data_IF_695384708086
#
_entry.id   IF_695384708086
#
_cell.length_a   1.000
_cell.length_b   1.000
_cell.length_c   1.000
_cell.angle_alpha   90.00
_cell.angle_beta   90.00
_cell.angle_gamma   90.00
#
_symmetry.space_group_name_H-M   'P 1'
#
loop_
_entity.id
_entity.type
_entity.pdbx_description
1 polymer ?
#
# COMPACT_ATOMS: atom_id res chain seq x y z
N UNK A 1 5.22 -11.94 -74.37
CA UNK A 1 4.08 -11.43 -73.20
C UNK A 1 4.39 -12.02 -71.39
N UNK A 2 4.94 -13.39 -71.50
CA UNK A 2 4.42 -14.14 -70.60
C UNK A 2 5.48 -13.74 -69.12
N UNK A 3 6.94 -12.90 -69.55
CA UNK A 3 7.16 -12.19 -68.45
C UNK A 3 6.99 -11.19 -67.28
N UNK A 4 5.81 -10.16 -68.38
CA UNK A 4 5.16 -9.31 -67.57
C UNK A 4 4.17 -9.66 -66.57
N UNK A 5 4.01 -10.68 -67.20
CA UNK A 5 2.02 -11.33 -66.77
C UNK A 5 3.12 -11.55 -65.15
N UNK A 6 4.34 -12.20 -65.24
CA UNK A 6 4.63 -13.02 -64.10
C UNK A 6 4.46 -12.17 -62.89
N UNK A 7 5.77 -11.06 -63.23
CA UNK A 7 5.64 -9.72 -62.67
C UNK A 7 4.79 -9.00 -61.79
N UNK A 8 3.27 -9.10 -62.28
CA UNK A 8 2.27 -8.75 -61.99
C UNK A 8 1.46 -9.33 -60.91
N UNK A 9 1.20 -10.78 -60.74
CA UNK A 9 0.73 -11.75 -60.26
C UNK A 9 1.76 -12.04 -58.75
N UNK A 10 3.45 -11.06 -58.97
CA UNK A 10 3.99 -11.50 -57.79
C UNK A 10 3.64 -10.42 -56.64
N UNK A 11 3.41 -9.03 -57.43
CA UNK A 11 2.83 -7.55 -56.89
C UNK A 11 1.82 -7.92 -56.38
N UNK A 12 1.20 -8.47 -56.81
CA UNK A 12 0.12 -8.67 -56.44
C UNK A 12 0.09 -9.67 -54.96
N UNK A 13 0.69 -10.79 -54.80
CA UNK A 13 0.53 -11.05 -53.70
C UNK A 13 1.23 -10.55 -52.64
N UNK A 14 2.16 -9.39 -53.00
CA UNK A 14 3.15 -8.75 -51.63
C UNK A 14 1.88 -7.57 -50.83
N UNK A 15 0.68 -7.29 -51.59
CA UNK A 15 0.05 -6.48 -51.50
C UNK A 15 -1.02 -6.94 -50.27
N UNK A 16 -1.38 -8.04 -50.15
CA UNK A 16 -2.40 -7.77 -49.26
C UNK A 16 -1.96 -8.97 -47.90
N UNK A 17 -1.00 -8.60 -47.65
CA UNK A 17 -0.62 -8.65 -45.90
C UNK A 17 -0.96 -6.92 -45.48
N UNK A 18 -2.25 -7.00 -45.40
CA UNK A 18 -2.80 -5.58 -44.59
C UNK A 18 -2.47 -6.74 -43.64
N UNK A 19 -1.52 -6.40 -42.25
CA UNK A 19 -1.97 -6.85 -40.92
C UNK A 19 -2.81 -5.59 -40.29
N UNK A 20 -3.99 -6.00 -40.42
CA UNK A 20 -4.89 -5.10 -39.96
C UNK A 20 -4.52 -5.18 -38.14
N UNK A 21 -3.63 -4.32 -37.72
CA UNK A 21 -3.64 -4.19 -36.19
C UNK A 21 -4.71 -3.19 -35.78
N UNK A 22 -5.89 -4.37 -35.52
CA UNK A 22 -6.96 -3.95 -34.65
C UNK A 22 -6.50 -3.48 -32.96
N UNK A 23 -5.94 -2.52 -33.60
CA UNK A 23 -6.42 -1.87 -32.38
C UNK A 23 -7.57 -1.75 -31.33
N UNK A 24 -7.03 -3.14 -30.73
CA UNK A 24 -8.43 -3.11 -29.58
C UNK A 24 -8.18 -2.26 -28.39
N UNK A 25 -9.07 -1.12 -28.88
CA UNK A 25 -9.45 0.08 -27.53
C UNK A 25 -10.22 -0.84 -26.88
N UNK A 26 -9.94 -1.31 -26.12
CA UNK A 26 -10.60 -2.26 -24.96
C UNK A 26 -11.44 -0.88 -23.96
N UNK A 27 -12.58 -1.59 -24.49
CA UNK A 27 -14.16 -0.18 -24.36
C UNK A 27 -14.01 0.36 -22.88
N UNK A 28 -13.41 1.36 -22.43
CA UNK A 28 -14.05 1.74 -20.72
C UNK A 28 -15.17 1.24 -20.24
N UNK A 29 -14.85 0.59 -19.26
CA UNK A 29 -16.26 -0.27 -18.48
C UNK A 29 -17.10 0.57 -17.70
N UNK A 30 -18.59 0.54 -18.56
CA UNK A 30 -19.55 1.24 -18.04
C UNK A 30 -20.10 0.87 -16.44
N UNK A 31 -20.20 1.87 -15.95
CA UNK A 31 -20.15 1.25 -14.11
C UNK A 31 -21.57 1.73 -13.69
N UNK A 32 -22.27 1.08 -12.65
CA UNK A 32 -23.33 1.93 -12.40
C UNK A 32 -22.97 2.98 -11.26
N UNK A 33 -21.99 2.94 -10.36
CA UNK A 33 -21.25 4.14 -9.39
C UNK A 33 -21.42 5.49 -10.17
N UNK A 34 -21.28 5.97 -9.55
CA UNK A 34 -21.81 7.56 -9.31
C UNK A 34 -20.07 8.54 -9.09
N UNK A 35 -19.16 7.65 -8.34
CA UNK A 35 -17.95 7.94 -8.54
C UNK A 35 -16.97 6.79 -8.82
N UNK A 36 -16.45 6.53 -9.12
CA UNK A 36 -15.10 5.39 -9.64
C UNK A 36 -13.96 5.81 -9.19
N UNK A 37 -13.14 4.98 -9.26
CA UNK A 37 -11.68 5.00 -9.63
C UNK A 37 -10.82 3.76 -9.19
N UNK A 38 -9.76 3.26 -10.15
CA UNK A 38 -9.08 2.38 -10.43
C UNK A 38 -7.57 3.04 -10.38
N UNK A 39 -6.76 1.91 -9.23
CA UNK A 39 -5.52 2.92 -9.35
C UNK A 39 -4.34 1.63 -9.37
N UNK A 40 -3.34 1.42 -9.85
CA UNK A 40 -2.15 0.53 -9.68
C UNK A 40 -1.81 1.29 -8.11
N UNK A 41 -1.42 -0.18 -6.99
CA UNK A 41 -1.36 0.28 -5.77
C UNK A 41 0.15 0.72 -5.27
N UNK A 42 1.16 0.52 -6.23
CA UNK A 42 2.11 0.94 -5.94
C UNK A 42 3.11 2.28 -6.25
N UNK A 43 2.67 2.49 -7.78
CA UNK A 43 2.98 4.06 -8.25
C UNK A 43 1.42 5.06 -8.58
N UNK A 44 0.24 4.38 -8.30
CA UNK A 44 -0.76 5.68 -8.06
C UNK A 44 -1.52 5.50 -9.19
N UNK A 45 -1.00 5.22 -10.44
CA UNK A 45 -1.41 5.27 -11.70
C UNK A 45 -2.71 5.22 -12.15
N UNK A 46 -3.39 6.23 -12.22
CA UNK A 46 -5.01 6.38 -12.69
C UNK A 46 -5.37 5.26 -13.86
N UNK A 47 -5.78 4.31 -13.77
CA UNK A 47 -6.19 3.31 -14.66
C UNK A 47 -7.23 3.45 -15.37
N UNK A 48 -8.46 3.88 -14.72
CA UNK A 48 -10.05 4.18 -14.55
C UNK A 48 -9.95 5.24 -13.92
N UNK A 49 -11.48 6.42 -14.06
CA UNK A 49 -11.87 7.21 -13.56
C UNK A 49 -13.20 7.42 -13.89
N UNK A 50 -14.16 7.93 -13.07
CA UNK A 50 -15.62 8.68 -13.00
C UNK A 50 -16.02 9.10 -12.03
N UNK A 51 -15.91 11.08 -12.09
CA UNK A 51 -15.99 11.72 -11.43
C UNK A 51 -14.86 11.49 -9.94
N UNK A 52 -13.63 11.28 -9.91
CA UNK A 52 -12.72 11.16 -9.11
C UNK A 52 -12.72 11.91 -7.78
N UNK A 53 -12.51 12.84 -8.31
CA UNK A 53 -12.70 14.08 -6.87
C UNK A 53 -14.04 15.09 -6.34
N UNK A 54 -15.04 14.28 -6.90
CA UNK A 54 -16.50 14.60 -6.21
C UNK A 54 -16.83 13.86 -5.00
N UNK A 55 -16.66 15.09 -4.26
CA UNK A 55 -16.91 14.39 -2.59
C UNK A 55 -18.33 14.02 -1.92
N UNK A 56 -18.00 12.87 -1.63
CA UNK A 56 -19.31 11.80 -1.42
C UNK A 56 -19.30 11.79 0.22
N UNK A 57 -20.06 11.25 0.91
CA UNK A 57 -20.19 10.17 2.18
C UNK A 57 -19.77 9.16 1.73
N UNK A 58 -19.14 8.83 2.33
CA UNK A 58 -17.96 6.96 2.02
C UNK A 58 -18.66 5.99 3.08
N UNK A 59 -19.14 6.77 3.88
CA UNK A 59 -20.20 5.32 4.94
C UNK A 59 -18.88 4.56 5.28
N UNK A 60 -19.40 3.44 5.74
CA UNK A 60 -18.37 2.49 6.91
C UNK A 60 -16.54 2.09 5.90
N UNK A 61 -16.43 2.87 4.80
CA UNK A 61 -15.34 2.78 4.19
C UNK A 61 -14.45 3.28 5.13
N UNK A 62 -14.86 4.67 5.64
CA UNK A 62 -13.90 5.24 6.83
C UNK A 62 -13.62 4.23 7.63
N UNK A 63 -13.67 3.25 8.25
CA UNK A 63 -13.07 2.28 9.23
C UNK A 63 -11.50 1.86 8.53
N UNK A 64 -11.36 1.67 7.60
CA UNK A 64 -10.10 1.81 6.52
C UNK A 64 -9.25 2.80 7.27
N UNK A 65 -9.58 4.01 7.18
CA UNK A 65 -8.91 4.92 8.54
C UNK A 65 -8.49 4.69 9.37
N UNK A 66 -9.67 4.27 10.20
CA UNK A 66 -9.75 3.77 11.61
C UNK A 66 -8.58 3.04 11.95
N UNK A 67 -8.89 1.69 11.29
CA UNK A 67 -8.29 0.49 11.19
C UNK A 67 -6.58 0.45 11.26
N UNK A 68 -6.23 1.05 9.56
CA UNK A 68 -4.96 1.99 9.74
C UNK A 68 -4.02 2.71 10.91
N UNK A 69 -5.01 3.15 11.64
CA UNK A 69 -4.34 3.99 12.25
C UNK A 69 -4.26 3.25 13.94
N UNK A 70 -5.14 2.29 14.05
CA UNK A 70 -5.06 1.18 15.18
C UNK A 70 -3.72 0.55 15.28
N UNK A 71 -3.65 0.03 13.75
CA UNK A 71 -2.11 -1.02 13.46
C UNK A 71 -1.35 0.01 13.77
N UNK A 72 -0.95 1.16 13.17
CA UNK A 72 -0.28 1.81 13.84
C UNK A 72 0.47 2.33 15.01
N UNK A 73 -0.72 2.64 15.82
CA UNK A 73 -0.28 2.67 16.89
C UNK A 73 0.20 1.46 17.81
N UNK A 74 0.05 0.31 17.08
CA UNK A 74 1.13 -0.92 17.52
C UNK A 74 0.81 -1.70 18.57
N UNK A 75 0.19 -1.29 19.85
CA UNK A 75 -0.36 -2.29 21.06
C UNK A 75 -1.38 -3.25 20.79
N UNK A 76 -1.45 -3.79 19.71
CA UNK A 76 -2.62 -4.71 19.06
C UNK A 76 -3.27 -5.76 20.42
N UNK A 77 -2.43 -6.02 21.18
CA UNK A 77 -2.88 -7.06 22.37
C UNK A 77 -3.27 -6.01 24.25
N UNK A 78 -3.17 -4.65 23.29
CA UNK A 78 -3.66 -3.99 24.45
C UNK A 78 -5.11 -3.95 24.49
N UNK A 79 -6.02 -4.44 25.59
CA UNK A 79 -7.18 -4.78 26.52
C UNK A 79 -7.96 -3.04 26.56
N UNK A 80 -8.78 -2.88 25.71
CA UNK A 80 -9.90 -2.37 26.15
C UNK A 80 -10.95 -2.16 26.56
N UNK A 81 -11.37 -1.34 27.93
CA UNK A 81 -12.15 -1.50 28.20
C UNK A 81 -13.49 -0.48 27.47
N UNK A 82 -14.68 -1.23 27.04
CA UNK A 82 -16.11 -0.90 26.69
C UNK A 82 -16.93 0.22 27.66
N UNK A 83 -17.21 1.43 27.26
CA UNK A 83 -17.51 2.20 28.04
C UNK A 83 -18.95 2.80 27.53
N UNK A 84 -20.17 3.58 28.21
CA UNK A 84 -21.36 3.57 28.23
C UNK A 84 -21.01 4.88 26.58
N UNK A 85 -20.63 5.10 26.28
CA UNK A 85 -20.33 6.50 25.17
C UNK A 85 -19.76 5.55 23.21
N UNK A 86 -18.99 4.20 23.89
CA UNK A 86 -18.43 3.70 22.65
C UNK A 86 -19.83 2.58 22.23
N UNK A 87 -20.41 2.13 23.18
CA UNK A 87 -21.56 0.97 23.12
C UNK A 87 -22.32 1.60 22.85
N UNK A 88 -23.19 3.20 22.99
CA UNK A 88 -24.22 3.29 22.46
C UNK A 88 -24.00 4.31 21.30
N UNK A 89 -24.20 3.62 19.77
CA UNK A 89 -24.23 4.10 18.53
C UNK A 89 -25.14 3.42 17.90
N UNK A 90 -25.39 4.42 16.54
CA UNK A 90 -25.95 3.82 15.80
C UNK A 90 -26.06 3.26 14.36
N UNK A 91 -26.41 1.80 14.04
CA UNK A 91 -26.62 1.16 12.56
C UNK A 91 -25.44 -0.31 13.28
N UNK A 92 -24.54 -0.63 12.68
CA UNK A 92 -24.05 -1.87 12.85
C UNK A 92 -23.16 -1.85 13.56
N UNK A 93 -23.23 -2.45 14.62
CA UNK A 93 -22.38 -2.74 16.01
C UNK A 93 -21.90 -4.19 16.19
N UNK A 94 -21.22 -4.57 16.94
CA UNK A 94 -20.81 -6.27 17.27
C UNK A 94 -21.67 -6.50 18.73
N UNK A 95 -22.36 -5.38 19.14
CA UNK A 95 -23.05 -5.67 20.38
C UNK A 95 -22.29 -5.70 21.42
N UNK A 96 -21.49 -4.68 21.84
CA UNK A 96 -20.42 -4.19 23.04
C UNK A 96 -21.23 -3.68 23.88
N UNK A 97 -20.81 -4.61 25.36
CA UNK A 97 -21.67 -3.94 26.60
C UNK A 97 -20.53 -2.70 27.82
N UNK A 98 -21.05 -1.95 28.04
CA UNK A 98 -20.44 -1.47 28.88
C UNK A 98 -19.56 -2.44 29.98
N UNK A 99 -17.98 -2.13 30.30
CA UNK A 99 -17.21 -3.14 30.89
C UNK A 99 -16.89 -4.45 30.14
N UNK A 100 -17.59 -4.91 28.95
CA UNK A 100 -16.70 -5.86 28.41
C UNK A 100 -15.18 -5.21 27.91
N UNK A 101 -14.59 -6.60 27.98
CA UNK A 101 -12.71 -6.28 27.50
C UNK A 101 -12.59 -6.46 26.03
N UNK A 102 -11.77 -6.51 25.06
CA UNK A 102 -11.50 -6.06 24.10
C UNK A 102 -10.46 -5.85 23.48
N UNK A 103 -9.57 -7.11 23.06
CA UNK A 103 -7.85 -6.28 22.63
C UNK A 103 -8.21 -5.64 21.13
N UNK A 104 -7.24 -4.41 21.23
CA UNK A 104 -7.26 -3.79 19.84
C UNK A 104 -7.26 -4.64 18.80
N UNK A 105 -6.40 -5.51 18.15
CA UNK A 105 -6.70 -6.37 17.32
C UNK A 105 -8.13 -6.86 17.01
N UNK A 106 -8.93 -7.80 18.06
CA UNK A 106 -9.97 -7.58 18.07
C UNK A 106 -11.41 -6.60 17.29
N UNK A 107 -10.84 -5.66 17.93
CA UNK A 107 -11.60 -4.36 17.79
C UNK A 107 -11.55 -4.04 16.24
N UNK A 108 -9.95 -3.97 15.13
CA UNK A 108 -9.74 -4.29 14.26
C UNK A 108 -10.36 -4.88 13.22
N UNK A 109 -10.39 -6.28 13.86
CA UNK A 109 -11.07 -7.51 13.37
C UNK A 109 -12.56 -7.24 13.31
N UNK A 110 -13.21 -6.60 14.05
CA UNK A 110 -14.87 -6.61 14.34
C UNK A 110 -14.81 -5.10 13.19
N UNK A 111 -13.96 -4.11 12.97
CA UNK A 111 -14.30 -3.05 12.09
C UNK A 111 -14.30 -3.46 10.69
N UNK A 112 -13.42 -4.24 10.22
CA UNK A 112 -12.95 -4.77 9.32
C UNK A 112 -13.90 -5.22 8.78
N UNK A 113 -14.47 -6.83 9.05
CA UNK A 113 -15.02 -7.63 9.30
C UNK A 113 -16.48 -7.29 9.20
N UNK A 114 -16.66 -7.39 10.45
CA UNK A 114 -18.62 -6.70 10.67
C UNK A 114 -18.86 -5.29 10.55
N UNK A 115 -17.77 -4.55 10.46
CA UNK A 115 -18.31 -2.96 10.20
C UNK A 115 -18.83 -2.64 11.75
N UNK A 116 -18.25 -3.30 12.23
CA UNK A 116 -18.79 -2.62 14.10
C UNK A 116 -18.70 -0.89 14.35
N UNK A 117 -19.44 -0.42 14.33
CA UNK A 117 -19.68 1.29 14.86
C UNK A 117 -18.82 1.49 16.14
N UNK A 118 -19.52 0.51 17.23
CA UNK A 118 -19.27 0.42 19.03
C UNK A 118 -17.43 0.05 18.90
N UNK A 119 -17.19 -0.72 17.95
CA UNK A 119 -15.67 -0.87 18.00
C UNK A 119 -14.96 0.07 17.00
N UNK A 120 -15.39 0.89 16.39
CA UNK A 120 -14.70 2.15 15.56
C UNK A 120 -14.39 3.04 16.85
N UNK A 121 -15.28 3.35 17.79
CA UNK A 121 -15.63 4.36 18.57
C UNK A 121 -14.73 4.34 19.58
N UNK A 122 -14.74 2.91 20.49
CA UNK A 122 -13.74 1.99 21.45
C UNK A 122 -12.18 2.69 21.29
N UNK A 123 -11.83 2.16 19.79
CA UNK A 123 -10.47 1.99 18.87
C UNK A 123 -10.35 3.57 19.36
N UNK A 124 -11.27 4.41 18.88
CA UNK A 124 -10.48 6.12 18.66
C UNK A 124 -10.65 6.14 20.11
N UNK A 125 -11.15 6.22 21.09
CA UNK A 125 -11.31 6.13 22.43
C UNK A 125 -9.79 5.31 23.23
N UNK A 126 -9.60 4.31 22.75
CA UNK A 126 -7.95 3.46 23.25
C UNK A 126 -7.09 4.11 22.57
N UNK A 127 -7.00 4.79 21.29
CA UNK A 127 -5.86 5.15 20.65
C UNK A 127 -5.08 6.17 21.12
N UNK A 128 -6.63 7.60 21.25
CA UNK A 128 -6.33 9.02 21.51
C UNK A 128 -7.28 9.58 22.62
N UNK A 129 -7.78 8.92 23.81
CA UNK A 129 -8.75 8.86 24.70
C UNK A 129 -9.64 9.44 24.30
N UNK A 130 -10.06 10.21 23.48
CA UNK A 130 -11.38 10.59 22.69
C UNK A 130 -11.16 10.75 21.45
N UNK A 131 -12.67 10.90 20.77
CA UNK A 131 -13.24 10.54 19.25
C UNK A 131 -12.50 11.65 18.60
N UNK A 132 -12.79 12.89 19.29
CA UNK A 132 -12.39 14.45 18.44
C UNK A 132 -10.59 14.11 17.89
N UNK A 133 -10.15 13.76 19.14
CA UNK A 133 -8.45 14.03 19.22
C UNK A 133 -8.15 12.64 18.47
N UNK A 134 -9.00 11.76 17.96
CA UNK A 134 -8.67 10.60 17.52
C UNK A 134 -9.07 11.01 15.69
N UNK A 135 -10.57 11.76 15.49
CA UNK A 135 -10.76 12.43 14.57
C UNK A 135 -9.49 13.65 13.59
N UNK A 136 -9.28 14.49 14.60
CA UNK A 136 -7.46 15.43 14.52
C UNK A 136 -6.43 14.63 13.78
N UNK A 137 -6.60 12.71 14.47
CA UNK A 137 -5.33 12.44 13.62
C UNK A 137 -5.73 11.37 12.22
N UNK A 138 -7.14 11.35 12.15
CA UNK A 138 -7.75 10.87 10.74
C UNK A 138 -7.72 11.69 9.68
N UNK A 139 -7.44 13.12 10.10
CA UNK A 139 -7.34 14.25 9.40
C UNK A 139 -5.98 14.75 8.78
N UNK A 140 -5.09 14.52 9.76
CA UNK A 140 -3.99 14.53 9.91
C UNK A 140 -3.52 13.61 8.80
N UNK A 141 -3.54 12.30 9.03
CA UNK A 141 -3.27 11.33 8.21
C UNK A 141 -3.76 11.23 7.07
N UNK A 142 -4.83 11.86 6.58
CA UNK A 142 -5.54 12.23 5.00
C UNK A 142 -4.55 13.07 4.64
N UNK A 143 -4.55 14.38 5.00
CA UNK A 143 -3.18 15.07 5.00
C UNK A 143 -2.18 14.53 4.40
N UNK A 144 -1.44 14.14 4.88
CA UNK A 144 0.32 13.35 4.77
C UNK A 144 0.12 12.40 3.71
N UNK A 145 -1.21 11.04 3.00
CA UNK A 145 -1.81 10.68 1.83
C UNK A 145 -2.00 11.70 0.58
N UNK A 146 -1.90 12.53 0.75
CA UNK A 146 -2.38 13.50 -0.18
C UNK A 146 -3.35 13.47 -0.43
N UNK A 147 -4.55 13.08 0.76
CA UNK A 147 -6.24 12.92 0.52
C UNK A 147 -6.66 15.01 0.45
N UNK A 148 -7.09 15.36 -0.39
CA UNK A 148 -7.01 16.87 -0.42
C UNK A 148 -8.07 16.89 -0.30
N UNK A 149 -9.29 16.44 -0.30
CA UNK A 149 -10.55 16.14 -0.74
C UNK A 149 -11.48 15.38 0.15
N UNK A 150 -10.60 15.51 1.63
CA UNK A 150 -11.56 14.40 2.53
C UNK A 150 -11.40 15.44 3.62
N UNK A 151 -12.58 14.88 4.57
CA UNK A 151 -12.42 15.42 6.26
C UNK A 151 -13.35 14.00 6.77
N UNK A 152 -12.86 13.58 7.97
CA UNK A 152 -13.21 12.36 8.81
C UNK A 152 -13.38 13.61 9.51
N UNK A 153 -15.11 12.78 10.33
CA UNK A 153 -15.77 13.87 11.90
C UNK A 153 -15.98 12.89 12.86
N UNK A 154 -15.86 11.39 12.17
CA UNK A 154 -16.18 10.14 13.09
C UNK A 154 -15.54 9.10 12.29
N UNK A 155 -14.99 8.11 13.71
CA UNK A 155 -14.25 6.86 12.86
C UNK A 155 -14.99 5.68 12.28
N UNK A 156 -16.19 6.26 12.13
CA UNK A 156 -17.62 5.07 11.87
C UNK A 156 -17.64 5.23 10.59
N UNK A 157 -17.69 6.27 10.19
CA UNK A 157 -18.68 6.51 8.86
C UNK A 157 -19.60 7.10 9.22
N UNK A 158 -20.47 6.82 9.93
CA UNK A 158 -21.56 7.55 10.32
C UNK A 158 -22.33 8.97 9.66
N UNK A 159 -23.63 9.06 9.03
CA UNK A 159 -23.63 10.62 7.92
C UNK A 159 -23.20 11.75 8.99
N UNK A 160 -22.47 12.93 9.00
CA UNK A 160 -22.17 14.01 9.14
C UNK A 160 -21.80 14.85 8.23
N UNK A 161 -22.74 15.92 7.93
CA UNK A 161 -22.89 17.29 7.19
C UNK A 161 -21.54 17.55 6.48
N UNK A 162 -20.11 17.59 7.28
CA UNK A 162 -18.53 17.55 7.16
C UNK A 162 -17.46 16.26 7.02
N UNK A 163 -18.47 15.04 6.88
CA UNK A 163 -17.99 13.97 6.83
C UNK A 163 -17.94 13.43 5.26
N UNK A 164 -16.77 13.55 4.50
CA UNK A 164 -16.77 13.26 3.45
C UNK A 164 -15.33 12.87 2.43
N UNK A 165 -15.26 12.07 1.63
CA UNK A 165 -14.04 12.08 0.55
C UNK A 165 -14.84 11.80 -0.95
N UNK A 166 -13.29 11.41 -1.93
CA UNK A 166 -13.71 11.10 -3.05
C UNK A 166 -13.28 9.98 -3.31
N UNK A 167 -13.13 9.32 -4.62
CA UNK A 167 -12.86 7.85 -4.96
C UNK A 167 -11.76 7.86 -4.64
N UNK A 168 -10.92 8.72 -5.71
CA UNK A 168 -9.57 9.00 -5.65
C UNK A 168 -8.81 9.05 -4.18
N UNK A 169 -8.89 9.96 -3.28
CA UNK A 169 -8.62 9.77 -1.88
C UNK A 169 -8.78 8.50 -1.35
N UNK A 170 -10.21 7.96 -1.93
CA UNK A 170 -10.26 6.75 -0.83
C UNK A 170 -9.77 5.71 -1.62
N UNK A 171 -8.99 5.78 -2.72
CA UNK A 171 -8.17 4.52 -3.44
C UNK A 171 -6.28 4.99 -3.22
N UNK A 172 -6.23 6.26 -2.80
CA UNK A 172 -4.95 6.69 -2.00
C UNK A 172 -4.81 5.88 -0.28
N UNK A 173 -5.67 6.35 0.34
CA UNK A 173 -5.88 5.40 1.69
C UNK A 173 -6.09 3.53 1.22
N UNK A 174 -6.81 3.29 0.98
CA UNK A 174 -6.55 1.49 0.11
C UNK A 174 -5.22 1.45 -0.05
N UNK A 175 -4.46 1.89 -1.00
CA UNK A 175 -3.14 1.63 -1.48
C UNK A 175 -2.08 1.60 -0.29
N UNK A 176 -2.29 2.67 -0.04
CA UNK A 176 -1.40 3.03 1.24
C UNK A 176 -1.62 1.89 2.82
N UNK A 177 -3.04 1.31 3.04
CA UNK A 177 -3.18 0.64 4.19
C UNK A 177 -2.80 -1.16 3.66
N UNK A 178 -3.10 -1.02 2.42
CA UNK A 178 -2.61 -2.81 2.09
C UNK A 178 -1.07 -2.90 2.40
N UNK A 179 -0.31 -1.79 2.04
CA UNK A 179 1.15 -1.71 1.95
C UNK A 179 1.95 -1.83 3.55
N UNK A 180 0.67 -1.89 4.45
CA UNK A 180 1.11 -2.53 5.81
C UNK A 180 0.54 -4.01 6.01
N UNK A 181 1.77 -4.90 6.34
CA UNK A 181 1.47 -6.22 6.34
C UNK A 181 0.58 -6.54 7.28
N UNK A 182 0.61 -6.11 8.36
CA UNK A 182 -0.61 -6.47 9.76
C UNK A 182 -1.96 -5.98 9.10
N UNK A 183 -2.16 -4.89 8.68
CA UNK A 183 -3.28 -4.29 7.72
C UNK A 183 -3.78 -5.22 7.06
N UNK A 184 -3.00 -5.33 6.20
CA UNK A 184 -3.21 -6.65 4.93
C UNK A 184 -4.14 -7.48 5.23
N UNK A 185 -3.18 -8.43 6.18
CA UNK A 185 -3.43 -10.07 6.77
C UNK A 185 -4.93 -9.77 7.47
N UNK A 186 -5.07 -8.76 8.55
CA UNK A 186 -6.13 -8.36 8.80
C UNK A 186 -8.13 -8.19 7.95
N UNK A 187 -7.39 -7.40 6.80
CA UNK A 187 -8.55 -7.00 5.99
C UNK A 187 -8.48 -8.30 4.64
N UNK A 188 -8.18 -9.28 4.80
CA UNK A 188 -8.28 -10.25 3.76
C UNK A 188 -9.08 -11.45 4.23
N UNK A 189 -9.03 -11.66 5.90
CA UNK A 189 -9.68 -12.65 6.16
C UNK A 189 -11.26 -12.97 5.64
N UNK A 190 -11.68 -14.05 5.59
CA UNK A 190 -13.27 -14.25 5.27
C UNK A 190 -14.20 -14.78 6.31
N UNK A 191 -13.09 -15.03 7.55
CA UNK A 191 -13.64 -15.16 8.54
C UNK A 191 -12.80 -14.97 10.06
N UNK A 192 -13.06 -14.58 10.97
CA UNK A 192 -11.65 -14.90 12.36
C UNK A 192 -12.84 -15.18 13.65
N UNK A 193 -12.51 -15.96 14.09
CA UNK A 193 -12.89 -16.27 15.79
C UNK A 193 -11.65 -15.30 16.64
N UNK A 194 -13.03 -14.26 17.34
CA UNK A 194 -12.90 -14.07 18.77
C UNK A 194 -12.85 -13.93 19.71
N UNK A 195 -12.47 -14.05 20.82
CA UNK A 195 -12.97 -13.85 22.28
C UNK A 195 -12.79 -12.69 22.66
N UNK A 196 -13.95 -12.20 23.18
CA UNK A 196 -14.30 -10.33 24.45
C UNK A 196 -15.17 -10.73 25.37
N UNK A 197 -15.51 -9.64 25.89
CA UNK A 197 -16.37 -9.14 26.33
C UNK A 197 -15.89 -9.86 28.20
N UNK A 198 -17.56 -9.55 28.96
CA UNK A 198 -16.95 -9.92 30.63
C UNK A 198 -18.55 -9.94 31.10
N UNK A 199 -18.52 -11.46 31.05
CA UNK A 199 -17.70 -12.80 31.34
C UNK A 199 -17.31 -12.80 29.47
N UNK A 200 -16.32 -13.55 29.21
CA UNK A 200 -15.28 -13.57 28.09
C UNK A 200 -16.79 -14.77 26.93
N UNK A 201 -17.10 -14.07 25.73
CA UNK A 201 -18.08 -14.87 24.80
C UNK A 201 -16.63 -15.11 23.84
N UNK A 202 -16.94 -16.26 22.84
CA UNK A 202 -15.75 -16.35 21.64
C UNK A 202 -17.23 -16.29 20.55
N UNK A 203 -17.00 -15.52 19.70
CA UNK A 203 -17.71 -15.30 17.89
C UNK A 203 -16.80 -15.37 17.26
N UNK A 204 -17.53 -16.11 16.15
CA UNK A 204 -17.21 -16.12 14.33
C UNK A 204 -17.25 -14.51 13.65
N UNK A 205 -16.59 -13.74 13.41
CA UNK A 205 -16.68 -12.44 12.66
C UNK A 205 -16.78 -13.01 11.85
N UNK A 206 -17.55 -12.73 10.42
CA UNK A 206 -17.64 -12.73 9.09
C UNK A 206 -17.48 -11.65 8.16
N UNK A 207 -16.56 -11.87 7.27
CA UNK A 207 -16.10 -10.57 6.33
C UNK A 207 -17.16 -10.20 5.38
N UNK A 208 -17.78 -8.90 4.78
CA UNK A 208 -19.17 -8.57 4.09
C UNK A 208 -19.02 -8.27 2.95
N UNK A 209 -17.21 -8.40 2.37
CA UNK A 209 -16.56 -8.10 0.94
C UNK A 209 -17.21 -9.59 0.72
N UNK A 210 -17.92 -9.96 -0.33
CA UNK A 210 -18.18 -10.95 -1.29
C UNK A 210 -17.34 -10.96 -2.10
N UNK A 211 -16.51 -10.10 -2.88
CA UNK A 211 -14.98 -10.09 -3.72
C UNK A 211 -14.00 -11.57 -3.08
N UNK A 212 -14.37 -11.45 -2.50
CA UNK A 212 -13.32 -11.99 -1.45
C UNK A 212 -13.35 -13.97 -1.72
N UNK A 213 -14.74 -14.33 -2.74
CA UNK A 213 -14.77 -15.29 -2.82
C UNK A 213 -15.32 -15.41 -4.15
N UNK A 214 -15.38 -14.40 -5.01
CA UNK A 214 -16.12 -14.63 -6.22
C UNK A 214 -15.43 -14.13 -7.21
N UNK A 215 -14.40 -12.76 -7.02
CA UNK A 215 -13.41 -12.22 -8.37
C UNK A 215 -12.28 -12.78 -7.35
N UNK A 216 -11.21 -13.10 -8.61
CA UNK A 216 -10.08 -13.53 -8.84
C UNK A 216 -9.23 -12.51 -8.29
N UNK A 217 -7.89 -12.86 -7.53
CA UNK A 217 -7.42 -12.37 -6.73
C UNK A 217 -7.16 -11.01 -5.91
N UNK A 218 -8.83 -11.27 -5.29
CA UNK A 218 -9.22 -9.91 -4.63
C UNK A 218 -8.99 -10.92 -2.99
N UNK A 219 -8.62 -9.70 -2.38
CA UNK A 219 -8.00 -9.95 -0.98
C UNK A 219 -8.16 -8.92 0.35
N UNK A 220 -8.96 -7.77 -0.28
CA UNK A 220 -9.53 -6.76 0.60
C UNK A 220 -10.54 -5.71 0.28
N UNK A 221 -10.89 -4.44 0.51
CA UNK A 221 -10.49 -4.11 1.96
C UNK A 221 -11.80 -4.00 2.43
N UNK A 222 -12.84 -3.00 2.30
CA UNK A 222 -14.23 -2.36 3.16
C UNK A 222 -14.80 -2.20 2.43
N UNK A 223 -16.47 -2.77 2.89
CA UNK A 223 -17.99 -2.19 2.23
C UNK A 223 -18.17 -1.47 2.98
N UNK A 224 -18.75 -0.62 2.49
CA UNK A 224 -19.77 0.52 3.30
C UNK A 224 -21.60 0.63 2.65
N UNK A 225 -22.40 1.03 3.41
CA UNK A 225 -23.69 1.57 3.59
C UNK A 225 -23.90 2.70 3.98
N UNK A 226 -25.06 3.47 3.86
CA UNK A 226 -25.74 4.01 4.34
C UNK A 226 -26.79 4.61 3.31
N UNK A 227 -28.11 5.07 3.90
CA UNK A 227 -29.18 5.85 2.92
C UNK A 227 -28.33 7.00 1.97
N UNK A 228 -27.83 7.68 2.90
CA UNK A 228 -27.21 8.95 2.16
C UNK A 228 -25.94 8.49 1.31
N UNK A 229 -24.97 7.45 1.11
CA UNK A 229 -23.83 7.01 0.61
C UNK A 229 -24.26 6.57 -0.72
N UNK A 230 -25.29 5.72 -0.25
CA UNK A 230 -25.34 4.51 -1.24
C UNK A 230 -24.63 3.21 -0.79
N UNK A 231 -24.11 1.88 -2.03
CA UNK A 231 -23.23 1.42 -1.60
C UNK A 231 -22.37 1.81 -2.05
N UNK A 232 -21.15 1.66 -0.97
CA UNK A 232 -19.75 2.24 -1.19
C UNK A 232 -18.83 0.66 -1.33
N UNK A 233 -17.64 0.71 -2.05
CA UNK A 233 -16.44 -0.16 -1.92
C UNK A 233 -15.20 0.02 -2.25
N UNK A 234 -14.19 -0.33 -1.08
CA UNK A 234 -12.81 -0.02 -1.48
C UNK A 234 -12.25 -1.72 -1.65
N UNK A 235 -11.66 -1.99 -2.64
CA UNK A 235 -11.40 -2.97 -2.75
C UNK A 235 -9.91 -3.55 -3.36
N UNK A 236 -9.03 -4.45 -3.13
CA UNK A 236 -7.46 -4.59 -3.72
C UNK A 236 -7.75 -5.86 -4.25
N UNK A 237 -6.75 -5.91 -5.52
CA UNK A 237 -6.58 -7.56 -6.01
C UNK A 237 -5.26 -7.41 -6.83
N UNK A 238 -4.97 -8.56 -6.31
CA UNK A 238 -3.74 -8.76 -6.93
C UNK A 238 -3.32 -10.14 -7.78
N UNK A 239 -3.02 -9.64 -9.24
CA UNK A 239 -2.63 -11.11 -10.17
C UNK A 239 -1.40 -10.93 -10.81
N UNK A 240 -0.21 -12.16 -10.70
CA UNK A 240 0.93 -12.21 -11.23
C UNK A 240 1.99 -11.26 -10.50
N UNK A 241 1.89 -11.22 -9.27
CA UNK A 241 2.38 -10.03 -8.47
C UNK A 241 1.80 -8.38 -8.76
N UNK A 242 1.06 -8.44 -9.79
CA UNK A 242 0.67 -6.70 -9.69
C UNK A 242 -0.50 -6.68 -8.94
N UNK A 243 -0.34 -5.49 -8.34
CA UNK A 243 -2.01 -5.04 -7.16
C UNK A 243 -2.78 -3.92 -7.67
N UNK A 244 -3.97 -4.04 -7.97
CA UNK A 244 -4.64 -2.80 -8.32
C UNK A 244 -5.47 -2.52 -6.75
N UNK A 245 -6.00 -0.97 -6.80
CA UNK A 245 -6.95 -0.41 -5.89
C UNK A 245 -7.87 0.31 -6.75
N UNK A 246 -9.26 -0.44 -6.37
CA UNK A 246 -10.82 0.02 -6.70
C UNK A 246 -11.43 0.68 -6.16
N UNK A 247 -11.98 1.60 -6.69
CA UNK A 247 -12.84 2.68 -5.38
C UNK A 247 -14.54 2.58 -6.07
N UNK A 248 -15.53 2.36 -5.37
CA UNK A 248 -16.51 2.72 -5.90
C UNK A 248 -17.29 3.71 -5.33
N UNK A 249 -18.40 5.04 -5.26
CA UNK A 249 -18.95 5.66 -4.38
C UNK A 249 -20.35 5.41 -5.22
N UNK A 250 -21.79 5.24 -4.06
CA UNK A 250 -22.83 5.32 -4.67
C UNK A 250 -23.08 4.32 -5.64
N UNK A 251 -22.55 3.29 -5.93
CA UNK A 251 -22.98 2.42 -6.81
C UNK A 251 -24.25 1.15 -6.64
N UNK A 252 -24.81 1.36 -7.02
CA UNK A 252 -26.13 0.09 -6.99
C UNK A 252 -25.61 -1.36 -7.42
N UNK A 253 -24.91 -1.58 -7.81
CA UNK A 253 -24.12 -2.92 -8.23
C UNK A 253 -22.66 -2.60 -8.03
N UNK A 254 -21.99 -2.54 -6.79
CA UNK A 254 -21.18 -2.51 -6.41
C UNK A 254 -19.80 -3.10 -6.42
N UNK A 255 -20.08 -4.98 -7.07
CA UNK A 255 -19.40 -6.26 -6.90
C UNK A 255 -19.47 -6.54 -8.61
N UNK A 256 -19.98 -6.26 -9.16
CA UNK A 256 -19.85 -6.33 -10.53
C UNK A 256 -19.10 -5.02 -11.45
N UNK A 257 -19.15 -3.76 -10.53
CA UNK A 257 -18.63 -2.92 -10.92
C UNK A 257 -17.39 -2.71 -10.99
N UNK A 258 -17.10 -3.57 -9.67
CA UNK A 258 -15.30 -4.48 -9.12
C UNK A 258 -14.74 -5.01 -10.16
N UNK A 259 -15.92 -6.21 -10.67
CA UNK A 259 -15.20 -7.16 -11.57
C UNK A 259 -15.14 -6.60 -12.81
N UNK A 260 -16.20 -5.52 -13.43
CA UNK A 260 -15.26 -4.93 -14.56
C UNK A 260 -14.38 -4.12 -14.40
N UNK A 261 -14.18 -3.35 -13.14
CA UNK A 261 -12.45 -2.77 -13.17
C UNK A 261 -11.04 -3.50 -13.12
N UNK A 262 -11.25 -4.60 -12.26
CA UNK A 262 -10.01 -5.59 -12.41
C UNK A 262 -10.03 -6.01 -13.78
N UNK A 263 -11.05 -6.30 -14.82
CA UNK A 263 -10.95 -7.23 -16.04
C UNK A 263 -10.17 -6.24 -16.93
N UNK A 264 -10.29 -4.61 -17.06
CA UNK A 264 -10.28 -3.74 -17.76
C UNK A 264 -9.42 -3.51 -16.59
N UNK A 265 -8.60 -3.21 -16.04
CA UNK A 265 -7.38 -2.69 -15.58
C UNK A 265 -6.28 -3.56 -15.02
N UNK A 266 -6.34 -4.71 -15.14
CA UNK A 266 -5.09 -6.04 -15.44
C UNK A 266 -4.93 -6.09 -16.72
N UNK A 267 -5.34 -5.86 -17.35
CA UNK A 267 -4.68 -5.84 -19.15
C UNK A 267 -4.18 -4.55 -19.88
N UNK A 268 -4.07 -3.15 -18.69
CA UNK A 268 -3.95 -1.78 -18.95
C UNK A 268 -2.56 -1.82 -18.25
N UNK A 269 -2.11 -2.66 -17.64
CA UNK A 269 -0.73 -2.79 -16.79
C UNK A 269 0.68 -3.70 -16.78
N UNK A 270 1.41 -3.30 -16.88
CA UNK A 270 3.08 -4.48 -17.34
C UNK A 270 3.90 -3.96 -16.10
N UNK A 271 4.69 -4.95 -15.49
CA UNK A 271 5.40 -5.05 -14.79
C UNK A 271 6.62 -4.29 -15.56
N UNK A 272 6.91 -3.45 -14.61
CA UNK A 272 8.24 -2.69 -15.47
C UNK A 272 9.73 -2.63 -14.74
N UNK A 273 11.25 -2.90 -15.12
CA UNK A 273 12.23 -3.59 -14.57
C UNK A 273 12.81 -2.15 -13.82
N UNK A 274 13.17 -1.90 -12.64
CA UNK A 274 13.79 -0.46 -12.02
C UNK A 274 14.76 -0.38 -13.30
N UNK A 275 15.62 -1.10 -13.56
CA UNK A 275 17.06 -0.85 -14.38
C UNK A 275 16.74 -2.14 -15.58
N UNK A 276 17.21 -1.72 -16.65
CA UNK A 276 17.00 -2.42 -17.90
C UNK A 276 18.43 -3.10 -18.26
N UNK A 277 18.38 -4.52 -17.93
CA UNK A 277 19.91 -5.11 -18.61
C UNK A 277 20.83 -4.69 -17.69
N UNK A 278 20.85 -3.75 -16.93
CA UNK A 278 22.42 -3.60 -16.00
C UNK A 278 22.57 -4.03 -14.54
N UNK A 279 23.58 -5.17 -13.94
CA UNK A 279 23.91 -4.73 -12.52
C UNK A 279 24.35 -4.06 -11.83
N UNK A 280 23.85 -3.75 -10.76
CA UNK A 280 24.05 -2.94 -10.21
C UNK A 280 25.66 -3.16 -9.02
N UNK A 281 26.57 -2.45 -9.28
CA UNK A 281 27.95 -2.49 -8.18
C UNK A 281 27.98 -1.50 -7.87
N UNK A 282 28.22 -1.58 -6.53
CA UNK A 282 28.69 -0.76 -5.17
C UNK A 282 30.35 -1.34 -4.41
N UNK A 283 30.99 0.10 -4.66
CA UNK A 283 32.24 0.06 -4.04
C UNK A 283 32.39 -0.08 -2.33
N UNK A 284 32.60 -1.29 -1.91
CA UNK A 284 32.94 -0.76 -0.38
C UNK A 284 34.07 -1.26 0.11
N UNK A 285 34.30 -0.08 1.05
CA UNK A 285 35.94 0.22 1.57
C UNK A 285 35.76 -1.07 2.88
N UNK A 286 37.05 -1.01 2.70
CA UNK A 286 37.40 -2.23 3.89
C UNK A 286 37.24 -3.43 3.77
N UNK A 287 36.27 -4.02 2.59
CA UNK A 287 36.23 -5.63 1.87
C UNK A 287 37.44 -6.46 1.76
N UNK A 288 37.06 -6.91 1.91
CA UNK A 288 38.53 -8.18 0.88
C UNK A 288 38.14 -8.53 -0.66
N UNK A 289 36.74 -7.77 -1.09
CA UNK A 289 36.36 -8.02 -2.53
C UNK A 289 35.92 -6.15 -2.44
N UNK A 290 36.35 -5.10 -3.22
CA UNK A 290 36.11 -4.12 -3.27
C UNK A 290 34.95 -3.57 -4.04
N UNK A 291 34.05 -4.27 -4.56
CA UNK A 291 32.91 -4.40 -4.93
C UNK A 291 31.63 -5.52 -4.84
N UNK A 292 30.67 -4.93 -4.35
CA UNK A 292 29.46 -6.13 -4.32
C UNK A 292 28.37 -5.66 -5.42
N UNK A 293 28.20 -7.35 -5.75
CA UNK A 293 26.22 -7.14 -6.42
C UNK A 293 25.75 -6.73 -5.78
N UNK A 294 24.15 -5.74 -6.13
CA UNK A 294 23.37 -5.39 -5.73
C UNK A 294 22.42 -5.70 -6.73
N UNK A 295 20.93 -5.63 -6.11
CA UNK A 295 19.59 -5.41 -7.07
C UNK A 295 18.17 -4.47 -6.20
N UNK A 296 17.96 -3.82 -6.72
CA UNK A 296 16.49 -3.29 -6.27
C UNK A 296 15.24 -4.51 -6.05
N UNK A 297 14.95 -3.95 -4.73
CA UNK A 297 13.92 -4.94 -4.46
C UNK A 297 12.62 -3.82 -4.02
N UNK A 298 11.10 -4.53 -3.89
CA UNK A 298 11.08 -5.27 -5.53
C UNK A 298 11.74 -5.11 -6.78
N UNK A 299 11.84 -6.07 -7.48
CA UNK A 299 12.76 -6.15 -8.86
C UNK A 299 12.37 -5.39 -10.32
N UNK A 300 10.87 -4.93 -10.04
CA UNK A 300 10.00 -4.33 -10.73
C UNK A 300 8.89 -2.95 -10.70
N UNK A 301 8.60 -2.64 -10.79
CA UNK A 301 7.01 -1.52 -10.81
C UNK A 301 6.05 -1.74 -11.67
N UNK A 302 4.85 -1.26 -11.10
CA UNK A 302 3.66 -1.24 -11.90
C UNK A 302 3.54 -0.28 -12.90
N UNK A 303 3.57 -0.53 -14.24
CA UNK A 303 3.57 0.89 -15.04
C UNK A 303 2.15 0.40 -15.68
N UNK A 304 1.27 1.49 -15.92
CA UNK A 304 0.62 1.79 -17.18
C UNK A 304 1.21 2.59 -18.46
N UNK A 305 0.90 2.09 -19.40
CA UNK A 305 1.08 2.21 -20.97
C UNK A 305 1.43 3.43 -21.05
N UNK A 306 0.66 4.51 -20.17
CA UNK A 306 0.41 6.03 -20.16
C UNK A 306 1.76 6.73 -20.13
N UNK A 307 2.54 6.19 -18.82
CA UNK A 307 3.69 7.16 -18.07
C UNK A 307 4.61 7.07 -17.91
N UNK A 308 5.29 8.70 -18.29
CA UNK A 308 6.72 7.92 -18.41
C UNK A 308 7.28 8.66 -17.20
N UNK A 309 7.89 7.28 -16.75
CA UNK A 309 8.73 7.91 -15.66
C UNK A 309 10.79 7.08 -15.80
N UNK A 310 11.64 7.62 -14.84
CA UNK A 310 12.29 7.91 -14.68
C UNK A 310 13.17 7.05 -13.46
N UNK A 311 14.41 6.60 -13.47
CA UNK A 311 14.43 5.73 -12.20
C UNK A 311 15.90 6.46 -11.94
N UNK A 312 15.94 6.81 -10.37
CA UNK A 312 17.30 7.65 -10.02
C UNK A 312 17.72 6.72 -8.91
N UNK A 313 19.13 6.62 -8.79
CA UNK A 313 20.05 5.83 -7.91
C UNK A 313 20.28 6.70 -6.71
N UNK A 314 19.73 6.40 -5.15
CA UNK A 314 20.49 7.29 -4.65
C UNK A 314 21.34 6.38 -3.59
N UNK A 315 22.46 6.50 -3.87
CA UNK A 315 23.81 5.35 -3.20
C UNK A 315 24.23 6.83 -2.10
N UNK A 316 24.42 5.65 -0.71
CA UNK A 316 25.14 5.98 0.45
C UNK A 316 26.62 6.53 0.00
N UNK A 317 27.16 7.87 0.25
CA UNK A 317 28.22 8.31 -0.01
C UNK A 317 29.41 7.07 0.14
N UNK A 318 29.25 6.33 1.04
CA UNK A 318 30.88 5.38 1.21
C UNK A 318 30.17 4.27 2.02
N UNK A 319 30.23 2.68 1.79
CA UNK A 319 29.68 1.29 2.06
C UNK A 319 30.84 1.29 2.54
N UNK A 320 30.81 0.52 4.20
CA UNK A 320 32.20 -0.55 4.35
C UNK A 320 31.45 -1.79 5.20
N UNK A 321 32.58 -2.45 5.14
CA UNK A 321 32.75 -3.57 5.49
C UNK A 321 32.50 -4.04 6.73
N UNK A 322 31.76 -5.35 7.60
CA UNK A 322 31.00 -6.01 6.83
C UNK A 322 29.86 -5.68 5.99
N UNK A 323 29.55 -6.34 4.83
CA UNK A 323 28.11 -6.51 4.35
C UNK A 323 27.55 -7.93 4.09
N UNK A 324 26.73 -8.11 4.75
CA UNK A 324 25.83 -9.19 4.54
C UNK A 324 24.73 -9.25 3.23
N UNK A 325 24.87 -10.07 2.90
CA UNK A 325 23.97 -10.10 2.00
C UNK A 325 22.16 -10.15 2.40
N UNK A 326 21.33 -9.47 1.62
CA UNK A 326 20.01 -9.02 1.80
C UNK A 326 20.14 -7.44 2.59
N UNK A 327 21.85 -7.05 2.92
CA UNK A 327 21.61 -5.48 3.68
C UNK A 327 21.38 -4.32 2.53
N UNK A 328 20.46 -3.48 3.33
CA UNK A 328 20.41 -1.98 2.14
C UNK A 328 21.62 -1.57 2.31
N UNK A 329 21.61 -1.56 0.82
CA UNK A 329 22.97 -0.80 0.36
C UNK A 329 22.71 0.58 -0.50
N UNK A 330 21.52 0.73 -0.61
CA UNK A 330 20.51 2.23 -1.14
C UNK A 330 19.46 2.27 -1.33
N UNK A 331 19.17 3.32 -2.26
CA UNK A 331 18.06 3.43 -2.65
C UNK A 331 17.24 3.62 -4.57
N UNK A 332 16.33 3.00 -4.92
CA UNK A 332 15.93 3.92 -5.80
C UNK A 332 14.79 4.40 -5.95
N UNK A 333 14.61 5.61 -6.64
CA UNK A 333 13.69 6.32 -6.70
C UNK A 333 12.79 6.56 -8.12
N UNK A 334 11.65 6.27 -8.08
CA UNK A 334 10.64 6.39 -9.34
C UNK A 334 10.42 8.07 -9.56
N UNK A 335 10.51 8.52 -10.71
CA UNK A 335 10.27 10.18 -10.37
C UNK A 335 9.19 10.08 -12.03
N UNK A 336 7.97 10.71 -12.07
CA UNK A 336 7.22 10.91 -12.69
C UNK A 336 7.99 12.19 -13.89
N UNK A 337 7.29 12.60 -14.70
CA UNK A 337 7.61 12.96 -15.94
C UNK A 337 8.08 14.52 -15.43
N UNK A 338 7.57 15.08 -14.30
CA UNK A 338 7.51 16.28 -13.80
C UNK A 338 8.92 16.06 -12.94
N UNK A 339 9.48 15.09 -12.32
CA UNK A 339 10.69 15.01 -11.46
C UNK A 339 10.03 14.52 -10.27
N UNK A 340 8.90 14.34 -10.17
CA UNK A 340 7.85 14.19 -8.81
C UNK A 340 8.75 12.73 -8.37
N UNK A 341 9.13 12.22 -6.95
CA UNK A 341 9.46 11.60 -6.68
C UNK A 341 7.92 10.41 -6.30
N UNK A 342 7.74 9.31 -7.26
CA UNK A 342 6.20 8.40 -7.28
C UNK A 342 6.52 7.72 -5.97
N UNK A 343 8.22 6.51 -6.15
CA UNK A 343 8.09 5.57 -5.75
C UNK A 343 9.51 5.25 -5.17
N UNK A 344 9.46 4.58 -3.93
CA UNK A 344 10.68 3.75 -3.37
C UNK A 344 10.80 2.73 -3.02
N UNK A 345 12.27 2.11 -3.74
CA UNK A 345 12.94 0.87 -3.11
C UNK A 345 13.65 0.68 -2.89
N UNK A 346 14.22 -0.36 -1.86
CA UNK A 346 15.56 -0.55 -1.26
C UNK A 346 16.63 -1.33 -2.30
N UNK A 347 17.45 -0.77 -2.26
CA UNK A 347 18.78 -1.43 -3.47
C UNK A 347 19.36 -2.52 -2.13
N UNK A 348 19.11 -3.62 -2.32
CA UNK A 348 19.72 -4.57 -1.23
C UNK A 348 21.06 -5.42 -2.33
N UNK A 349 22.14 -5.95 -1.43
CA UNK A 349 23.21 -6.72 -1.30
C UNK A 349 22.79 -7.91 -1.95
N UNK A 350 23.61 -8.55 -3.06
CA UNK A 350 23.37 -9.76 -3.47
C UNK A 350 24.19 -10.79 -2.79
N UNK A 351 25.36 -10.65 -2.28
CA UNK A 351 26.43 -11.16 -1.73
C UNK A 351 27.07 -10.58 -0.64
N UNK A 352 27.53 -11.16 -0.03
CA UNK A 352 28.74 -11.00 1.50
C UNK A 352 29.78 -10.05 1.26
N UNK A 353 30.13 -9.03 1.82
CA UNK A 353 31.29 -8.30 1.73
C UNK A 353 32.15 -8.17 3.16
N UNK A 354 33.08 -9.47 3.33
CA UNK A 354 33.84 -9.57 4.44
C UNK A 354 34.81 -8.84 4.54
N UNK A 355 34.67 -8.40 5.96
CA UNK A 355 35.96 -7.30 6.23
C UNK A 355 37.40 -7.70 5.88
N UNK A 356 37.99 -6.96 5.59
CA UNK A 356 39.32 -7.48 5.52
C UNK A 356 40.17 -7.50 6.96
N UNK A 357 41.02 -8.93 7.05
CA UNK A 357 41.33 -8.93 8.43
C UNK A 357 42.31 -7.69 9.33
N UNK A 358 41.98 -7.43 10.24
CA UNK A 358 42.72 -6.27 11.06
C UNK A 358 44.54 -6.95 11.33
N UNK A 359 44.57 -6.25 10.72
CA UNK A 359 46.70 -6.90 11.15
C UNK A 359 46.84 -6.20 11.94
N UNK A 360 46.86 -7.22 13.41
CA UNK A 360 47.11 -6.96 14.83
C UNK A 360 48.31 -6.67 14.87
N UNK A 361 49.47 -6.73 14.19
CA UNK A 361 50.64 -5.70 14.06
C UNK A 361 50.22 -4.12 13.49
N UNK A 362 49.61 -3.77 12.89
CA UNK A 362 49.32 -2.33 12.54
C UNK A 362 48.09 -2.14 14.15
N UNK A 363 47.43 -2.93 14.64
CA UNK A 363 46.67 -2.21 15.90
C UNK A 363 47.72 -1.99 17.38
N UNK A 364 48.55 -2.86 17.30
CA UNK A 364 49.55 -2.86 18.81
C UNK A 364 50.88 -1.84 18.62
N UNK A 365 50.92 -1.43 16.49
CA UNK A 365 51.81 -0.13 16.51
C UNK A 365 50.90 1.39 16.91
N UNK A 366 49.64 1.06 16.34
CA UNK A 366 48.62 2.26 16.84
C UNK A 366 48.91 2.55 18.45
N UNK A 367 48.64 0.99 19.33
CA UNK A 367 48.07 1.23 20.66
C UNK A 367 49.47 2.09 21.34
N UNK A 368 50.90 1.59 20.59
CA UNK A 368 51.96 1.52 21.29
C UNK A 368 52.67 3.18 21.29
N UNK A 369 52.13 3.97 19.74
CA UNK A 369 52.35 5.22 19.48
C UNK A 369 50.88 6.24 20.12
N UNK A 370 49.69 5.60 20.59
CA UNK A 370 49.00 6.41 21.59
C UNK A 370 49.67 6.69 22.92
N UNK A 371 50.16 5.65 23.34
CA UNK A 371 50.83 5.60 24.77
C UNK A 371 51.96 6.31 24.87
N UNK A 372 52.86 6.42 23.83
CA UNK A 372 53.96 7.43 23.63
C UNK A 372 53.54 8.84 23.51
N UNK A 373 52.53 8.58 23.18
CA UNK A 373 51.80 10.83 22.54
C UNK A 373 50.94 10.60 24.42
N UNK A 374 50.45 9.58 24.76
CA UNK A 374 50.10 9.83 26.15
C UNK A 374 50.78 10.30 27.22
N UNK A 375 52.28 9.78 27.13
CA UNK A 375 53.09 9.38 28.14
C UNK A 375 53.89 10.97 27.72
N UNK A 376 54.56 11.25 26.84
CA UNK A 376 54.28 12.95 26.50
C UNK A 376 53.75 13.93 27.23
N UNK A 377 52.39 14.11 26.69
CA UNK A 377 51.23 14.90 27.08
C UNK A 377 51.64 14.50 28.94
N UNK A 378 51.76 13.76 29.59
CA UNK A 378 52.02 13.56 30.91
C UNK A 378 53.16 14.02 31.49
N UNK A 379 53.97 14.28 30.52
CA UNK A 379 55.43 14.55 31.41
C UNK A 379 55.46 16.44 30.89
N UNK A 380 54.37 16.85 30.21
CA UNK A 380 54.62 18.14 29.60
C UNK A 380 53.73 18.87 31.34
N UNK A 381 52.90 18.12 31.39
CA UNK A 381 52.06 18.66 32.60
C UNK A 381 52.58 17.94 34.26
N UNK A 382 53.73 17.76 34.25
CA UNK A 382 54.16 17.55 35.68
C UNK A 382 55.55 18.59 35.28
#
# INVERSE_FOLDING_TARGET
>A
MLKKSLALLFAAALGLHIFTITAYCDEMPSLSAASAVLITADTKDVLYSKSPNEKRPVASTTKIMTALLAVEYGELQKTAIADNASVNTEGTSIGLKEGDRISLETLILAMLLESGNDAANLTARTVSGDVCAFCELMNKKARLLGMENTHFSNPSGLPCDDHYSTAYDMALLGAFAIGNPQFSSMCSLKTASVSYGNPEITRTFKNHNRLLSSCDGVFGIKTGFTKAAGRCLVSAAERDGITLVAVTLNAPDDWRDHERLYEYGFKQVEKSPWISGSELYFDVAGAKKPQIKARVSPDYYTSSGSSDYSVSLLKENALFAPIKKGDVVGKAVLKDSFGKDVLFADIVACEDAPALPVNEKSAEKKQAFLEKILSFIKGIFK
#
